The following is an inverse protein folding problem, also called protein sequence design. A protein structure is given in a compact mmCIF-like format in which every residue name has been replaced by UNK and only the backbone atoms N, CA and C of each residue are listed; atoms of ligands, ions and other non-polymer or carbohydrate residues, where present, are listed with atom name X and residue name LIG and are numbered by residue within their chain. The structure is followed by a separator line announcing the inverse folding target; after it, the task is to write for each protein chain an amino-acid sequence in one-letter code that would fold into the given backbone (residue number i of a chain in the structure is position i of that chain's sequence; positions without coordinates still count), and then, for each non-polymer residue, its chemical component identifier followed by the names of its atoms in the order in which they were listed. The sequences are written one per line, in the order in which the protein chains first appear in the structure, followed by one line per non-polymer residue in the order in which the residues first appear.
data_IF_871143849501
#
_entry.id   IF_871143849501
#
_cell.length_a   1.000
_cell.length_b   1.000
_cell.length_c   1.000
_cell.angle_alpha   90.00
_cell.angle_beta   90.00
_cell.angle_gamma   90.00
#
_symmetry.space_group_name_H-M   'P 1'
#
loop_
_entity.id
_entity.type
_entity.pdbx_description
1 polymer ?
#
# COMPACT_ATOMS: atom_id res chain seq x y z
N UNK A 1 9.64 27.70 1.65
CA UNK A 1 10.19 27.63 -0.13
C UNK A 1 9.39 27.02 -0.60
N UNK A 2 8.36 27.82 -1.23
CA UNK A 2 7.73 27.37 -2.61
C UNK A 2 8.36 26.51 -3.26
N UNK A 3 9.03 26.95 -3.49
CA UNK A 3 10.02 26.63 -5.22
C UNK A 3 9.85 24.64 -5.31
N UNK A 4 10.52 24.36 -3.90
CA UNK A 4 10.90 22.71 -3.84
C UNK A 4 9.53 21.98 -4.18
N UNK A 5 8.32 21.88 -3.64
CA UNK A 5 6.78 21.96 -4.51
C UNK A 5 6.34 21.44 -5.42
N UNK A 6 7.11 22.72 -6.34
CA UNK A 6 6.81 22.81 -7.57
C UNK A 6 7.62 22.07 -8.29
N UNK A 7 8.88 22.16 -7.99
CA UNK A 7 9.89 20.85 -8.85
C UNK A 7 9.33 19.82 -8.58
N UNK A 8 8.96 19.14 -7.08
CA UNK A 8 8.74 17.92 -7.18
C UNK A 8 7.80 17.91 -7.82
N UNK A 9 6.55 18.57 -7.63
CA UNK A 9 4.97 17.96 -9.07
C UNK A 9 5.67 17.79 -10.17
N UNK A 10 6.59 18.76 -10.80
CA UNK A 10 6.78 18.89 -11.97
C UNK A 10 7.46 17.44 -12.36
N UNK A 11 8.49 16.92 -11.69
CA UNK A 11 9.28 15.17 -11.45
C UNK A 11 8.13 14.64 -11.17
N UNK A 12 7.32 14.37 -10.53
CA UNK A 12 6.31 13.54 -10.67
C UNK A 12 5.34 13.51 -11.79
N UNK A 13 5.03 14.39 -12.49
CA UNK A 13 4.29 14.42 -13.61
C UNK A 13 5.10 14.25 -14.62
N UNK A 14 6.53 14.44 -15.01
CA UNK A 14 7.54 13.85 -15.85
C UNK A 14 7.42 12.33 -15.66
N UNK A 15 7.99 11.78 -14.44
CA UNK A 15 8.22 10.41 -14.01
C UNK A 15 6.69 9.57 -13.91
N UNK A 16 5.70 10.49 -14.33
CA UNK A 16 4.75 9.38 -14.65
C UNK A 16 4.20 9.33 -15.69
N UNK A 17 4.80 10.71 -16.84
CA UNK A 17 4.27 10.11 -18.22
C UNK A 17 4.03 8.88 -18.69
N UNK A 18 4.79 7.64 -18.85
CA UNK A 18 4.71 6.88 -19.14
C UNK A 18 3.37 6.20 -19.23
N UNK A 19 3.05 6.01 -17.84
CA UNK A 19 1.58 5.73 -17.12
C UNK A 19 0.35 5.95 -18.08
N UNK A 20 0.52 7.74 -17.90
CA UNK A 20 -1.09 8.42 -18.28
C UNK A 20 -1.73 8.46 -19.62
N UNK A 21 -0.82 7.66 -20.37
CA UNK A 21 -1.47 7.09 -21.82
C UNK A 21 -1.45 5.59 -21.90
N UNK A 22 -1.59 4.78 -20.25
CA UNK A 22 -2.22 3.36 -20.06
C UNK A 22 -3.68 3.41 -19.83
N UNK A 23 -4.49 2.99 -20.62
CA UNK A 23 -6.23 2.84 -20.43
C UNK A 23 -6.03 2.46 -19.06
N UNK A 24 -5.29 1.33 -18.38
CA UNK A 24 -5.66 1.04 -17.50
C UNK A 24 -5.17 1.36 -16.28
N UNK A 25 -4.52 2.97 -16.35
CA UNK A 25 -3.80 3.24 -15.08
C UNK A 25 -4.57 4.48 -15.04
N UNK A 26 -5.24 4.83 -13.73
CA UNK A 26 -5.93 5.93 -13.28
C UNK A 26 -5.20 7.23 -12.51
N UNK A 27 -4.34 8.07 -12.79
CA UNK A 27 -3.40 8.56 -11.90
C UNK A 27 -4.52 10.13 -11.36
N UNK A 28 -4.06 10.01 -10.05
CA UNK A 28 -5.14 11.24 -9.12
C UNK A 28 -4.38 12.70 -9.82
N UNK A 29 -5.02 13.86 -9.51
CA UNK A 29 -4.63 14.77 -9.46
C UNK A 29 -3.30 15.14 -8.12
N UNK A 30 -2.14 15.82 -8.43
CA UNK A 30 -1.67 16.10 -7.49
C UNK A 30 -0.32 15.33 -7.52
N UNK A 31 -0.38 14.05 -8.06
CA UNK A 31 0.55 12.94 -7.26
C UNK A 31 2.02 13.21 -8.23
N UNK A 32 2.67 12.65 -6.49
CA UNK A 32 4.30 12.97 -6.28
C UNK A 32 5.00 11.90 -6.47
N UNK A 33 6.06 11.90 -7.25
CA UNK A 33 7.04 10.56 -7.72
C UNK A 33 8.54 11.08 -8.15
N UNK A 34 9.27 10.54 -7.71
CA UNK A 34 10.42 11.13 -8.39
C UNK A 34 11.09 9.39 -8.99
N UNK A 35 10.35 8.91 -9.85
CA UNK A 35 10.60 8.01 -10.92
C UNK A 35 10.99 6.70 -10.22
N UNK A 36 10.90 6.11 -8.94
CA UNK A 36 11.10 5.18 -8.02
C UNK A 36 9.54 4.50 -7.96
N UNK A 37 8.46 5.06 -9.05
CA UNK A 37 7.21 4.25 -8.93
C UNK A 37 7.16 3.41 -10.53
N UNK A 38 7.28 2.23 -10.18
CA UNK A 38 6.60 0.75 -11.59
C UNK A 38 5.59 0.33 -11.32
N UNK A 39 4.48 0.69 -12.75
CA UNK A 39 3.45 -0.14 -12.43
C UNK A 39 3.19 -1.09 -13.74
N UNK A 40 3.01 -2.58 -13.84
CA UNK A 40 3.15 -3.47 -14.50
C UNK A 40 1.38 -4.50 -14.36
N UNK A 41 1.46 -5.16 -15.41
CA UNK A 41 0.43 -5.57 -15.28
C UNK A 41 -0.73 -5.28 -16.50
N UNK A 42 -1.81 -6.14 -16.71
CA UNK A 42 -2.99 -6.00 -17.43
C UNK A 42 -4.13 -5.52 -16.85
N UNK A 43 -4.50 -5.18 -15.39
CA UNK A 43 -5.40 -4.97 -14.46
C UNK A 43 -5.39 -3.22 -14.16
N UNK A 44 -6.25 -2.64 -13.37
CA UNK A 44 -6.69 -1.82 -13.26
C UNK A 44 -5.66 -1.37 -11.98
N UNK A 45 -4.93 0.06 -12.31
CA UNK A 45 -4.36 0.71 -11.19
C UNK A 45 -4.99 1.92 -10.75
N UNK A 46 -5.51 2.60 -9.83
CA UNK A 46 -6.14 3.73 -9.68
C UNK A 46 -5.18 4.63 -8.76
N UNK A 47 -4.67 5.81 -8.63
CA UNK A 47 -4.60 6.63 -7.80
C UNK A 47 -5.50 7.84 -7.46
N UNK A 48 -5.60 7.72 -6.26
CA UNK A 48 -6.40 9.39 -5.97
C UNK A 48 -5.95 10.28 -5.76
N UNK A 49 -6.54 11.69 -4.96
CA UNK A 49 -5.56 12.76 -5.38
C UNK A 49 -4.35 12.94 -4.12
N UNK A 50 -3.60 13.73 -4.69
CA UNK A 50 -2.49 13.78 -3.73
C UNK A 50 -1.73 12.89 -3.01
N UNK A 51 -1.64 11.58 -3.73
CA UNK A 51 -0.67 10.44 -3.36
C UNK A 51 0.64 10.39 -3.65
N UNK A 52 1.70 10.79 -2.48
CA UNK A 52 3.32 11.05 -2.62
C UNK A 52 3.66 9.40 -2.79
N UNK A 53 3.89 9.02 -3.66
CA UNK A 53 4.79 8.02 -4.17
C UNK A 53 6.07 7.95 -4.64
N UNK A 54 6.77 9.00 -3.93
CA UNK A 54 8.16 9.50 -3.45
C UNK A 54 8.80 8.68 -2.27
N UNK A 55 9.80 7.92 -2.85
CA UNK A 55 10.51 6.53 -2.43
C UNK A 55 11.88 7.30 -2.39
N UNK A 56 12.69 6.51 -0.79
CA UNK A 56 14.06 7.52 -0.82
C UNK A 56 14.99 6.11 -1.34
N UNK A 57 14.29 4.78 -0.88
CA UNK A 57 15.68 3.37 -1.14
C UNK A 57 14.85 2.64 -1.82
N UNK A 58 13.54 2.44 -2.59
CA UNK A 58 13.40 0.86 -3.01
C UNK A 58 12.73 1.64 -3.91
N UNK A 59 11.81 0.56 -4.78
CA UNK A 59 11.31 1.31 -6.45
C UNK A 59 9.54 1.01 -5.35
N UNK A 60 8.41 1.81 -5.59
CA UNK A 60 7.19 1.68 -5.26
C UNK A 60 6.77 0.59 -6.59
N UNK A 61 6.48 -0.47 -6.47
CA UNK A 61 5.99 -1.54 -7.58
C UNK A 61 4.55 -2.30 -7.32
N UNK A 62 3.44 -1.46 -8.17
CA UNK A 62 2.59 -2.06 -8.53
C UNK A 62 2.09 -3.12 -9.42
N UNK A 63 1.81 -3.86 -9.09
CA UNK A 63 1.83 -5.46 -10.43
C UNK A 63 0.19 -6.00 -10.25
N UNK A 64 -0.28 -5.67 -11.56
CA UNK A 64 -1.51 -6.62 -11.50
C UNK A 64 -1.03 -7.87 -12.25
N UNK A 65 -1.72 -8.99 -11.57
CA UNK A 65 -1.82 -10.49 -12.75
C UNK A 65 -2.54 -10.92 -13.31
N UNK A 66 -3.77 -10.62 -13.33
CA UNK A 66 -5.11 -10.80 -14.35
C UNK A 66 -5.67 -8.95 -14.98
N UNK A 67 -5.94 -9.68 -16.04
CA UNK A 67 -7.18 -8.00 -16.20
C UNK A 67 -8.03 -7.82 -15.80
N UNK A 68 -8.67 -8.32 -14.83
CA UNK A 68 -9.66 -8.41 -13.87
C UNK A 68 -9.39 -7.89 -12.79
N UNK A 69 -7.96 -7.60 -12.42
CA UNK A 69 -6.86 -7.23 -10.99
C UNK A 69 -6.90 -5.97 -11.02
N UNK A 70 -7.54 -5.41 -9.49
CA UNK A 70 -7.66 -4.09 -9.27
C UNK A 70 -6.88 -3.51 -8.20
N UNK A 71 -6.04 -2.71 -8.50
CA UNK A 71 -4.82 -2.06 -6.70
C UNK A 71 -5.82 -0.42 -7.51
N UNK A 72 -6.59 -0.04 -5.56
CA UNK A 72 -6.27 1.00 -5.40
C UNK A 72 -5.53 1.97 -4.10
N UNK A 73 -5.47 2.74 -4.79
CA UNK A 73 -4.34 3.52 -3.67
C UNK A 73 -5.39 5.05 -3.08
N UNK A 74 -6.09 5.11 -1.75
CA UNK A 74 -6.98 6.01 -1.37
C UNK A 74 -5.83 7.72 -1.60
N UNK A 75 -6.64 8.33 -1.59
CA UNK A 75 -6.09 10.09 -1.75
C UNK A 75 -4.90 10.01 0.08
N UNK A 76 -4.31 10.94 -0.34
CA UNK A 76 -3.31 11.65 0.40
C UNK A 76 -2.23 9.94 0.50
N UNK A 77 -2.05 9.07 0.04
CA UNK A 77 -1.72 7.72 1.28
C UNK A 77 0.37 8.04 0.38
N UNK A 78 0.48 7.84 1.24
CA UNK A 78 2.37 7.60 0.96
C UNK A 78 3.13 6.48 0.76
N UNK A 79 3.53 6.02 -0.29
CA UNK A 79 4.39 4.77 -0.74
C UNK A 79 5.61 4.96 -0.76
N UNK A 80 6.68 4.03 0.55
CA UNK A 80 7.69 4.56 0.71
C UNK A 80 8.38 2.88 0.27
N UNK A 81 9.04 2.42 -0.88
CA UNK A 81 9.50 1.43 -1.47
C UNK A 81 8.08 0.16 -1.18
N UNK A 82 6.71 0.19 -1.87
CA UNK A 82 5.85 -0.72 -1.38
C UNK A 82 6.37 -2.05 -2.60
N UNK A 83 5.62 -3.14 -2.00
CA UNK A 83 5.64 -3.70 -3.79
C UNK A 83 3.67 -4.63 -2.97
N UNK A 84 3.09 -4.08 -4.04
CA UNK A 84 1.74 -4.16 -3.98
C UNK A 84 1.25 -5.58 -5.30
N UNK A 85 1.04 -7.02 -5.02
CA UNK A 85 0.42 -7.77 -6.31
C UNK A 85 -1.00 -8.07 -6.21
N UNK A 86 -1.81 -8.08 -7.18
CA UNK A 86 -2.60 -8.15 -7.13
C UNK A 86 -3.05 -9.25 -8.43
N UNK A 87 -4.09 -10.06 -7.71
CA UNK A 87 -4.81 -11.15 -8.81
C UNK A 87 -6.40 -10.92 -9.38
N UNK A 88 -6.71 -10.22 -7.85
CA UNK A 88 -8.42 -9.74 -7.63
C UNK A 88 -8.05 -8.49 -7.05
N UNK A 89 -7.51 -8.09 -6.14
CA UNK A 89 -8.32 -6.72 -6.05
C UNK A 89 -6.97 -6.70 -4.42
N UNK A 90 -6.38 -5.29 -4.66
CA UNK A 90 -5.57 -4.93 -3.41
C UNK A 90 -6.07 -3.62 -3.26
N UNK A 91 -6.58 -3.12 -2.22
CA UNK A 91 -7.13 -1.88 -1.52
C UNK A 91 -6.13 -1.13 -0.41
N UNK A 92 -6.14 0.40 -0.66
CA UNK A 92 -5.60 0.85 0.51
C UNK A 92 -6.19 2.16 0.76
N UNK A 93 -6.65 2.72 1.75
CA UNK A 93 -7.44 3.31 1.77
C UNK A 93 -6.79 4.62 1.80
N UNK A 94 -7.84 5.95 2.59
CA UNK A 94 -6.82 7.17 2.54
C UNK A 94 -6.26 7.35 3.63
N UNK A 95 -5.19 8.06 3.57
CA UNK A 95 -4.20 8.87 4.42
C UNK A 95 -3.03 7.58 4.91
N UNK A 96 -3.43 6.35 4.72
CA UNK A 96 -2.14 6.08 4.52
C UNK A 96 -0.92 6.11 4.29
N UNK A 97 -0.03 5.83 5.80
CA UNK A 97 1.88 5.31 5.05
C UNK A 97 1.85 4.07 4.81
N UNK A 98 2.99 3.77 3.58
CA UNK A 98 3.30 2.39 3.96
C UNK A 98 4.82 2.30 3.49
N UNK A 99 5.71 1.73 4.49
CA UNK A 99 6.96 1.83 4.37
C UNK A 99 7.26 0.55 3.37
N UNK A 100 8.18 0.07 3.21
CA UNK A 100 8.60 -1.05 2.40
C UNK A 100 8.22 -2.16 2.91
N UNK A 101 7.41 -2.30 2.14
CA UNK A 101 6.17 -3.21 2.30
C UNK A 101 6.00 -4.39 1.20
N UNK A 102 5.09 -5.61 1.54
CA UNK A 102 4.22 -6.26 0.62
C UNK A 102 3.11 -6.91 0.62
N UNK A 103 2.31 -6.29 -0.19
CA UNK A 103 0.90 -6.78 -0.52
C UNK A 103 0.48 -7.64 -1.19
N UNK A 104 -0.01 -8.58 -1.22
CA UNK A 104 -0.21 -9.64 -2.02
C UNK A 104 -1.84 -10.55 -1.95
N UNK A 105 -2.44 -10.38 -2.82
CA UNK A 105 -3.72 -11.03 -2.72
C UNK A 105 -3.90 -12.73 -2.98
N UNK A 106 -2.74 -12.97 -3.26
CA UNK A 106 -2.47 -14.43 -3.95
C UNK A 106 -1.08 -14.73 -3.25
N UNK A 107 -0.59 -16.11 -3.54
CA UNK A 107 0.54 -16.40 -3.18
C UNK A 107 0.92 -17.21 -4.64
N UNK A 108 2.19 -17.02 -5.19
CA UNK A 108 2.81 -17.71 -6.63
C UNK A 108 2.62 -19.14 -6.80
N UNK A 109 1.93 -19.77 -5.26
CA UNK A 109 2.05 -21.08 -5.62
C UNK A 109 0.57 -21.81 -5.20
N UNK A 110 0.23 -22.95 -5.12
CA UNK A 110 -0.74 -23.32 -4.34
C UNK A 110 -0.40 -23.97 -2.91
N UNK A 111 -0.96 -24.02 -2.17
CA UNK A 111 -1.14 -24.63 -0.63
C UNK A 111 -1.45 -26.10 -1.19
N UNK A 112 -1.98 -26.33 -1.83
CA UNK A 112 -1.91 -27.72 -2.25
C UNK A 112 -0.86 -28.37 -2.73
N UNK A 113 -0.49 -29.63 -2.07
CA UNK A 113 0.75 -30.55 -2.62
C UNK A 113 0.20 -30.96 -3.85
N UNK A 114 -0.80 -30.98 -4.52
CA UNK A 114 -1.08 -31.53 -5.81
C UNK A 114 -0.93 -30.71 -7.25
N UNK A 115 -1.61 -29.38 -6.70
CA UNK A 115 -1.45 -28.40 -7.62
C UNK A 115 -0.81 -27.49 -7.19
N UNK A 116 0.26 -27.32 -6.74
CA UNK A 116 1.41 -26.68 -6.66
C UNK A 116 2.03 -25.77 -7.14
N UNK A 117 1.66 -26.23 -8.48
CA UNK A 117 2.69 -25.28 -9.85
C UNK A 117 1.18 -24.37 -10.36
N UNK A 118 -0.02 -24.12 -9.55
CA UNK A 118 -1.04 -23.17 -9.79
C UNK A 118 -0.99 -22.34 -8.98
N UNK A 119 -1.34 -20.46 -9.45
CA UNK A 119 -1.38 -19.93 -8.48
C UNK A 119 -2.15 -19.79 -7.26
N UNK A 120 -1.78 -19.77 -6.17
CA UNK A 120 -3.03 -19.52 -5.16
C UNK A 120 -4.30 -18.99 -4.99
N UNK A 121 -5.22 -19.37 -4.34
CA UNK A 121 -6.29 -18.18 -4.87
C UNK A 121 -6.08 -16.94 -4.06
N UNK A 122 -6.69 -16.13 -4.89
CA UNK A 122 -6.95 -14.98 -4.72
C UNK A 122 -7.79 -14.98 -3.72
N UNK A 123 -7.49 -13.67 -2.92
CA UNK A 123 -8.38 -13.57 -1.77
C UNK A 123 -8.00 -11.66 -1.76
N UNK A 124 -9.47 -11.01 -1.63
CA UNK A 124 -9.00 -9.20 -1.56
C UNK A 124 -7.54 -8.81 -0.54
N UNK A 125 -7.36 -8.25 -0.22
CA UNK A 125 -6.22 -7.04 0.52
C UNK A 125 -7.09 -6.20 0.78
N UNK A 126 -7.25 -5.35 1.92
CA UNK A 126 -7.93 -4.64 2.10
C UNK A 126 -7.66 -3.57 3.15
N UNK A 127 -6.84 -2.68 3.19
CA UNK A 127 -6.31 -1.43 4.22
C UNK A 127 -7.16 -0.47 4.30
N UNK A 128 -7.62 -0.07 5.45
CA UNK A 128 -9.05 0.86 5.64
C UNK A 128 -7.80 2.19 5.65
N UNK A 129 -8.76 3.45 6.28
CA UNK A 129 -8.22 4.54 6.03
C UNK A 129 -7.01 4.22 7.21
N UNK A 130 -6.50 5.83 7.32
CA UNK A 130 -5.33 6.45 8.34
C UNK A 130 -4.09 4.68 9.01
N UNK A 131 -4.32 4.03 8.34
CA UNK A 131 -3.47 2.75 8.62
C UNK A 131 -1.91 3.26 8.47
N UNK A 132 -0.96 3.04 9.13
CA UNK A 132 0.45 2.61 9.01
C UNK A 132 0.60 1.60 9.18
N UNK A 133 1.63 1.29 7.57
CA UNK A 133 2.33 0.10 7.60
C UNK A 133 3.65 0.21 7.62
N UNK A 134 4.93 -0.30 8.70
CA UNK A 134 5.92 -0.47 9.17
C UNK A 134 7.45 -0.74 7.80
N UNK A 135 8.10 -0.59 7.93
CA UNK A 135 9.08 -1.22 7.20
C UNK A 135 8.89 -2.76 6.42
N UNK A 136 9.67 -3.35 5.38
CA UNK A 136 9.35 -4.72 5.68
C UNK A 136 8.49 -5.95 6.59
N UNK A 137 7.51 -5.57 6.20
CA UNK A 137 5.88 -5.77 6.80
C UNK A 137 5.29 -6.85 5.59
N UNK A 138 4.64 -8.14 6.27
CA UNK A 138 4.20 -8.66 4.79
C UNK A 138 2.52 -9.08 5.31
N UNK A 139 1.93 -8.92 4.09
CA UNK A 139 0.79 -9.02 4.13
C UNK A 139 0.12 -10.15 3.75
N UNK A 140 -0.82 -10.84 4.28
CA UNK A 140 -1.15 -12.40 3.15
C UNK A 140 -2.26 -11.85 2.45
N UNK A 141 -2.75 -12.78 1.55
CA UNK A 141 -4.12 -12.99 0.88
C UNK A 141 -5.03 -12.97 2.20
N UNK A 142 -6.50 -12.57 1.76
CA UNK A 142 -7.66 -12.09 2.57
C UNK A 142 -7.28 -11.19 3.87
N UNK A 143 -6.30 -10.52 3.60
CA UNK A 143 -6.24 -9.66 5.36
C UNK A 143 -6.82 -8.31 5.30
N UNK A 144 -8.30 -8.05 6.16
CA UNK A 144 -8.20 -6.67 6.35
C UNK A 144 -7.81 -5.81 7.25
N UNK A 145 -6.94 -4.93 7.41
CA UNK A 145 -6.42 -4.09 8.59
C UNK A 145 -7.57 -2.80 8.18
N UNK A 146 -7.84 -2.93 9.90
CA UNK A 146 -8.97 -1.55 10.34
C UNK A 146 -8.26 -0.49 10.30
N UNK A 147 -9.24 0.93 10.07
CA UNK A 147 -8.73 2.29 10.05
C UNK A 147 -7.99 2.16 11.68
N UNK A 148 -6.76 3.80 11.25
CA UNK A 148 -6.10 4.01 12.96
C UNK A 148 -5.21 2.88 13.36
N UNK A 149 -4.97 2.24 12.36
CA UNK A 149 -3.95 0.90 12.56
C UNK A 149 -2.41 1.09 12.71
N UNK A 150 -1.80 0.89 13.30
CA UNK A 150 -0.32 0.65 13.30
C UNK A 150 0.48 -0.50 12.97
N UNK A 151 0.60 -0.96 11.77
CA UNK A 151 1.49 -2.54 11.88
C UNK A 151 3.01 -1.97 11.91
N UNK A 152 4.04 -2.85 13.15
CA UNK A 152 5.04 -2.51 13.74
C UNK A 152 5.81 -3.45 12.22
N UNK A 153 7.15 -2.94 11.93
CA UNK A 153 8.23 -3.51 11.21
C UNK A 153 8.10 -4.89 10.97
N UNK A 154 8.66 -5.36 10.53
CA UNK A 154 9.13 -7.35 9.93
C UNK A 154 7.74 -8.11 10.33
N UNK A 155 6.59 -7.17 10.77
CA UNK A 155 5.13 -7.86 11.16
C UNK A 155 4.58 -8.75 9.73
N UNK A 156 4.65 -10.03 10.42
CA UNK A 156 3.86 -10.59 9.30
C UNK A 156 1.96 -10.98 9.48
N UNK A 157 1.09 -10.47 8.99
CA UNK A 157 -0.10 -10.12 9.21
C UNK A 157 -0.79 -11.25 7.95
N UNK A 158 -1.29 -12.04 8.87
CA UNK A 158 -2.22 -13.46 8.47
C UNK A 158 -3.84 -13.18 8.85
N UNK A 159 -3.88 -12.92 9.67
CA UNK A 159 -5.85 -12.50 10.37
C UNK A 159 -5.71 -10.93 9.95
N UNK A 160 -7.15 -11.09 10.18
CA UNK A 160 -7.94 -9.51 10.20
C UNK A 160 -7.44 -8.57 11.48
N UNK A 161 -7.11 -7.42 11.02
CA UNK A 161 -6.75 -6.44 12.28
C UNK A 161 -7.48 -5.68 12.62
N UNK A 162 -8.08 -5.52 13.60
CA UNK A 162 -9.31 -4.54 14.57
C UNK A 162 -8.39 -3.09 13.99
N UNK A 163 -9.77 -1.95 14.16
CA UNK A 163 -9.15 -0.75 13.93
C UNK A 163 -8.81 -0.41 15.23
N UNK A 164 -7.73 0.48 15.84
CA UNK A 164 -7.77 1.70 16.33
C UNK A 164 -6.42 0.74 17.19
N UNK A 165 -5.88 0.28 16.68
CA UNK A 165 -4.64 -0.98 17.38
C UNK A 165 -3.22 -1.21 16.81
N UNK A 166 -2.47 -1.25 17.54
CA UNK A 166 -0.97 -1.16 17.34
C UNK A 166 -1.05 -2.72 17.44
N UNK A 167 -0.29 -3.27 16.52
CA UNK A 167 0.02 -4.85 15.89
C UNK A 167 1.59 -5.20 15.34
N UNK A 168 2.21 -5.90 15.74
CA UNK A 168 3.63 -6.56 15.22
C UNK A 168 3.99 -8.04 15.43
N UNK A 169 5.06 -8.35 15.39
CA UNK A 169 5.49 -9.73 15.25
C UNK A 169 4.69 -10.49 13.98
N UNK A 170 5.73 -12.27 13.83
CA UNK A 170 5.36 -12.53 13.15
C UNK A 170 4.93 -14.21 13.66
N UNK A 171 3.73 -14.40 13.75
CA UNK A 171 2.69 -13.48 13.22
C UNK A 171 2.05 -12.50 14.19
N UNK A 172 1.93 -11.60 13.24
CA UNK A 172 1.40 -10.56 14.10
C UNK A 172 0.45 -10.29 15.21
N UNK A 173 0.68 -9.72 16.04
CA UNK A 173 -0.42 -9.93 17.37
C UNK A 173 -0.62 -8.20 18.08
N UNK A 174 -2.33 -8.36 18.67
CA UNK A 174 -2.25 -6.88 18.74
C UNK A 174 -1.21 -6.49 20.15
N UNK A 175 -0.78 -5.70 20.50
CA UNK A 175 0.54 -5.13 21.33
C UNK A 175 -0.23 -3.93 22.37
N UNK A 176 -1.14 -3.42 21.85
CA UNK A 176 -1.93 -2.23 22.49
C UNK A 176 -2.97 -1.53 21.88
N UNK A 177 -4.28 -0.82 22.01
CA UNK A 177 -4.86 -0.20 21.37
C UNK A 177 -4.70 1.25 21.59
N UNK A 178 -4.80 2.01 20.76
CA UNK A 178 -5.30 3.04 20.58
C UNK A 178 -5.84 4.17 20.80
N UNK A 179 -5.61 4.79 21.99
CA UNK A 179 -6.86 5.58 22.64
C UNK A 179 -7.43 6.35 21.69
N UNK A 180 -8.71 6.00 21.59
CA UNK A 180 -9.64 7.24 20.49
C UNK A 180 -9.79 8.57 21.11
N UNK A 181 -8.63 9.60 21.98
CA UNK A 181 -8.95 10.78 22.60
C UNK A 181 -7.70 11.37 22.82
N UNK A 182 -6.43 10.76 22.11
CA UNK A 182 -5.31 11.91 22.81
C UNK A 182 -4.69 12.59 21.62
N UNK A 183 -5.76 13.92 21.39
CA UNK A 183 -5.00 15.06 20.83
C UNK A 183 -4.25 15.83 22.03
N UNK A 184 -3.19 15.02 21.99
CA UNK A 184 -1.82 15.03 23.02
C UNK A 184 -1.51 16.94 22.47
N UNK A 185 -1.95 17.79 23.85
CA UNK A 185 -1.09 18.70 24.24
C UNK A 185 0.03 18.29 24.85
N UNK A 186 1.25 17.67 24.30
CA UNK A 186 2.69 18.11 24.69
C UNK A 186 3.88 19.27 24.45
N UNK A 187 2.79 20.06 24.53
CA UNK A 187 3.68 22.38 25.03
C UNK A 187 4.00 21.72 26.38
N UNK A 188 5.11 21.40 26.83
CA UNK A 188 5.95 21.76 28.05
C UNK A 188 6.63 20.49 28.71
N UNK A 189 8.43 21.12 27.83
CA UNK A 189 9.30 21.38 29.17
C UNK A 189 10.44 21.61 28.42
#
# INVERSE_FOLDING_TARGET
MPWRHVAARALGWVTTLPYRWRDNVHLGPRLLGNGRLRISGPGRVEFGADVNAWSHAEVNRLITTRPEAVIRIGRHARLNGCTIVAAERVEVGADCVLGSCELRDHLPYSESPVDRRRPGRAQPVVIEDNVWIGGQVSILPGVRIGHDTVVGIHAVVFDDIPPGVIVGGNPARVLRRLDSGASGDNRSE
#
